data_IF_702887457601
#
_entry.id   IF_702887457601
#
_cell.length_a   1.000
_cell.length_b   1.000
_cell.length_c   1.000
_cell.angle_alpha   90.00
_cell.angle_beta   90.00
_cell.angle_gamma   90.00
#
_symmetry.space_group_name_H-M   'P 1'
#
loop_
_entity.id
_entity.type
_entity.pdbx_description
1 polymer ?
#
# COMPACT_ATOMS: atom_id res chain seq x y z
N UNK A 1 31.68 2.63 35.66
CA UNK A 1 31.11 1.63 35.03
C UNK A 1 29.93 2.11 33.67
N UNK A 2 30.80 1.91 32.36
CA UNK A 2 30.14 2.11 31.16
C UNK A 2 29.38 1.06 30.66
N UNK A 3 28.26 1.26 30.31
CA UNK A 3 27.43 -0.18 29.51
C UNK A 3 25.43 0.19 30.23
N UNK A 4 24.82 0.26 29.57
CA UNK A 4 24.50 -0.16 28.29
C UNK A 4 23.44 1.32 27.41
N UNK A 5 23.81 1.72 26.45
CA UNK A 5 22.57 2.38 25.18
C UNK A 5 22.68 0.81 24.41
N UNK A 6 22.03 0.51 24.73
CA UNK A 6 21.34 -0.23 24.14
C UNK A 6 20.14 0.10 23.05
N UNK A 7 20.24 -0.18 21.64
CA UNK A 7 20.07 -0.95 20.56
C UNK A 7 18.22 -0.19 20.96
N UNK A 8 17.75 1.53 21.04
CA UNK A 8 16.78 2.43 20.79
C UNK A 8 16.56 2.30 18.94
N UNK A 9 17.78 2.66 18.55
CA UNK A 9 17.95 3.13 17.29
C UNK A 9 17.71 2.10 16.06
N UNK A 10 17.97 0.69 16.60
CA UNK A 10 17.07 -0.50 15.35
C UNK A 10 15.66 -0.72 15.41
N UNK A 11 15.21 -0.26 16.94
CA UNK A 11 13.52 -0.61 17.05
C UNK A 11 12.95 0.77 16.35
N UNK A 12 13.18 1.65 16.69
CA UNK A 12 12.39 2.87 15.95
C UNK A 12 12.23 2.76 14.26
N UNK A 13 13.45 1.86 13.63
CA UNK A 13 13.39 2.22 12.36
C UNK A 13 12.16 1.15 11.51
N UNK A 14 11.89 0.22 12.07
CA UNK A 14 10.22 -0.32 11.65
C UNK A 14 8.96 -0.25 12.20
N UNK A 15 8.82 1.05 13.10
CA UNK A 15 7.76 1.46 13.41
C UNK A 15 7.35 3.04 12.90
N UNK A 16 8.45 3.69 13.11
CA UNK A 16 8.20 4.79 12.38
C UNK A 16 8.82 5.19 10.87
N UNK A 17 9.12 3.53 9.87
CA UNK A 17 8.89 3.69 8.43
C UNK A 17 7.50 3.53 8.22
N UNK A 18 6.79 2.93 8.98
CA UNK A 18 5.07 3.13 8.81
C UNK A 18 4.45 4.40 8.63
N UNK A 19 5.07 5.46 9.71
CA UNK A 19 4.18 6.73 9.78
C UNK A 19 4.65 8.11 8.75
N UNK A 20 5.93 7.66 8.31
CA UNK A 20 6.91 8.77 7.70
C UNK A 20 6.28 8.70 6.62
N UNK A 21 5.11 8.07 5.65
CA UNK A 21 4.29 8.34 4.63
C UNK A 21 3.20 9.36 4.18
N UNK A 22 3.39 10.04 5.29
CA UNK A 22 1.62 10.78 5.17
C UNK A 22 0.42 10.07 5.00
N UNK A 23 0.34 8.48 5.40
CA UNK A 23 -1.25 7.96 5.63
C UNK A 23 -0.83 6.88 4.27
N UNK A 24 -0.01 7.01 3.81
CA UNK A 24 0.39 6.16 2.71
C UNK A 24 1.11 4.84 3.46
N UNK A 25 0.19 3.81 4.16
CA UNK A 25 1.03 2.91 4.34
C UNK A 25 0.80 1.77 3.00
N UNK A 26 1.69 1.86 2.44
CA UNK A 26 2.30 0.86 1.57
C UNK A 26 1.72 -0.45 1.90
N UNK A 27 0.12 -0.56 2.12
CA UNK A 27 -0.77 -1.85 1.63
C UNK A 27 -0.32 -2.65 0.28
N UNK A 28 -0.06 -4.01 0.42
CA UNK A 28 0.42 -4.50 -0.62
C UNK A 28 0.08 -4.65 -1.92
N UNK A 29 0.70 -4.42 -2.77
CA UNK A 29 0.40 -4.12 -4.42
C UNK A 29 -1.05 -5.09 -4.71
N UNK A 30 -1.70 -4.02 -4.83
CA UNK A 30 -3.06 -4.63 -5.63
C UNK A 30 -3.06 -4.45 -7.05
N UNK A 31 -3.75 -5.46 -7.46
CA UNK A 31 -4.40 -5.61 -9.06
C UNK A 31 -5.46 -5.78 -8.59
N UNK A 32 -6.17 -4.69 -10.14
CA UNK A 32 -7.91 -4.21 -10.51
C UNK A 32 -7.85 -5.04 -11.45
N UNK A 33 -8.81 -5.45 -11.82
CA UNK A 33 -9.44 -5.77 -12.70
C UNK A 33 -10.40 -5.56 -13.72
N UNK A 34 -10.36 -4.65 -14.89
CA UNK A 34 -11.57 -3.39 -15.09
C UNK A 34 -12.27 -3.83 -16.08
N UNK A 35 -13.57 -4.01 -16.40
CA UNK A 35 -14.57 -3.75 -16.79
C UNK A 35 -14.54 -3.91 -18.61
N UNK A 36 -14.08 -2.92 -18.97
CA UNK A 36 -13.43 -2.61 -20.46
C UNK A 36 -12.23 -3.65 -20.54
N UNK A 37 -11.81 -4.79 -20.00
CA UNK A 37 -10.66 -5.59 -20.21
C UNK A 37 -9.51 -4.63 -19.98
N UNK A 38 -8.19 -5.69 -19.31
CA UNK A 38 -6.93 -5.71 -19.04
C UNK A 38 -6.84 -5.17 -17.09
N UNK A 39 -5.64 -5.55 -16.51
CA UNK A 39 -5.53 -6.15 -15.59
C UNK A 39 -4.18 -5.04 -14.99
N UNK A 40 -4.44 -3.97 -13.86
CA UNK A 40 -4.04 -2.74 -13.49
C UNK A 40 -3.21 -2.31 -12.10
N UNK A 41 -1.94 -2.50 -12.06
CA UNK A 41 -1.82 -2.43 -10.81
C UNK A 41 -3.00 -0.87 -9.55
N UNK A 42 -3.13 -1.37 -8.76
CA UNK A 42 -3.38 -0.45 -8.15
C UNK A 42 -3.14 0.12 -6.14
N UNK A 43 -3.19 0.69 -5.82
CA UNK A 43 -2.46 1.34 -4.37
C UNK A 43 -3.82 0.42 -3.20
N UNK A 44 -5.36 0.23 -3.71
CA UNK A 44 -6.29 -0.38 -2.84
C UNK A 44 -7.40 -1.24 -3.85
N UNK A 45 -8.02 -1.52 -3.44
CA UNK A 45 -9.25 -2.21 -3.85
C UNK A 45 -10.63 -0.89 -3.67
N UNK A 46 -10.17 0.51 -3.17
CA UNK A 46 -11.31 0.72 -2.98
C UNK A 46 -11.43 2.28 -4.20
N UNK A 47 -10.58 3.38 -3.16
CA UNK A 47 -10.61 4.59 -4.80
C UNK A 47 -9.41 4.65 -5.39
N UNK A 48 -8.70 3.89 -5.01
CA UNK A 48 -7.72 3.71 -6.18
C UNK A 48 -8.34 3.03 -7.53
N UNK A 49 -8.74 1.43 -6.99
CA UNK A 49 -8.99 0.89 -8.11
C UNK A 49 -10.47 1.26 -8.86
N UNK A 50 -11.24 2.01 -8.18
CA UNK A 50 -12.02 2.63 -8.71
C UNK A 50 -11.83 3.64 -10.01
N UNK A 51 -10.28 4.92 -9.32
CA UNK A 51 -9.93 5.74 -10.79
C UNK A 51 -9.07 4.75 -11.69
N UNK A 52 -8.91 3.55 -11.37
CA UNK A 52 -7.81 3.07 -12.61
C UNK A 52 -8.50 2.82 -13.42
N UNK A 53 -10.13 2.22 -12.53
CA UNK A 53 -10.92 1.43 -13.71
C UNK A 53 -12.32 2.52 -14.53
N UNK A 54 -11.85 3.77 -13.60
CA UNK A 54 -13.27 4.94 -13.89
C UNK A 54 -13.45 4.82 -15.77
N UNK A 55 -12.18 5.04 -16.52
CA UNK A 55 -12.36 5.04 -17.93
C UNK A 55 -12.74 3.58 -18.61
N UNK A 56 -12.93 2.56 -17.85
CA UNK A 56 -13.25 1.03 -18.67
C UNK A 56 -14.14 0.45 -17.68
N UNK A 57 -15.76 1.17 -17.63
CA UNK A 57 -16.92 1.05 -16.89
C UNK A 57 -16.87 0.77 -15.40
N UNK A 58 -15.72 0.58 -14.85
CA UNK A 58 -15.77 0.49 -13.39
C UNK A 58 -14.97 -0.88 -13.06
N UNK A 59 -14.57 -1.37 -11.66
CA UNK A 59 -13.77 -2.67 -11.76
C UNK A 59 -14.81 -4.01 -11.58
N UNK A 60 -14.04 -5.22 -12.09
CA UNK A 60 -15.00 -6.36 -11.83
C UNK A 60 -14.22 -7.12 -10.68
N UNK A 61 -13.28 -6.86 -10.75
CA UNK A 61 -12.02 -7.92 -9.46
C UNK A 61 -11.13 -6.87 -9.04
N UNK A 62 -10.87 -7.33 -7.58
CA UNK A 62 -9.82 -6.89 -7.24
C UNK A 62 -9.22 -7.28 -6.23
N UNK A 63 -7.48 -7.62 -6.27
CA UNK A 63 -6.79 -8.72 -5.09
C UNK A 63 -5.78 -7.99 -4.53
N UNK A 64 -5.33 -7.88 -3.40
CA UNK A 64 -4.29 -7.33 -2.80
C UNK A 64 -3.55 -8.73 -2.23
N UNK A 65 -2.06 -8.69 -1.93
CA UNK A 65 -1.01 -9.70 -1.90
C UNK A 65 -0.21 -8.93 -0.83
#
# INVERSE_FOLDING_TARGET
MKKQILNIGKALNRVEQKVVLGGLVLLGKCWVSCKGGGTYEALDCDGWAVGVCQPFDGFSSCSCW
#
